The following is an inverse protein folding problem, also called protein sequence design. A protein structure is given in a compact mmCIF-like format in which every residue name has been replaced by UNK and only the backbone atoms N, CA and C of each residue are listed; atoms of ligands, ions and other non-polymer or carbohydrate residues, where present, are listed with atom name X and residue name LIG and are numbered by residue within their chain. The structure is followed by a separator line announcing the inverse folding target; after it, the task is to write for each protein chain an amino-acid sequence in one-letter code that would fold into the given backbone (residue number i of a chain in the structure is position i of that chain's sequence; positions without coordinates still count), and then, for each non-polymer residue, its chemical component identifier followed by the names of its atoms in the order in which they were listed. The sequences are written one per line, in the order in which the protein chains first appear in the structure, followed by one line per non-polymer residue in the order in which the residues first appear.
data_IF_510315043756
#
_entry.id   IF_510315043756
#
_cell.length_a   1.000
_cell.length_b   1.000
_cell.length_c   1.000
_cell.angle_alpha   90.00
_cell.angle_beta   90.00
_cell.angle_gamma   90.00
#
_symmetry.space_group_name_H-M   'P 1'
#
loop_
_entity.id
_entity.type
_entity.pdbx_description
1 polymer ?
#
# COMPACT_ATOMS: atom_id res chain seq x y z
N UNK A 1 0.12 -16.60 -4.77
CA UNK A 1 0.01 -15.45 -4.80
C UNK A 1 1.67 -14.56 -4.78
N UNK A 2 1.74 -14.05 -5.66
CA UNK A 2 3.20 -12.78 -5.70
C UNK A 2 2.91 -11.87 -5.39
N UNK A 3 3.66 -11.20 -4.74
CA UNK A 3 3.77 -9.55 -4.12
C UNK A 3 5.62 -9.40 -4.67
N UNK A 4 5.57 -8.01 -5.47
CA UNK A 4 6.19 -7.43 -6.43
C UNK A 4 6.86 -6.09 -5.49
N UNK A 5 7.94 -5.73 -4.98
CA UNK A 5 8.22 -4.61 -4.56
C UNK A 5 8.37 -3.72 -5.42
N UNK A 6 8.34 -2.29 -5.70
CA UNK A 6 8.77 -1.10 -6.11
C UNK A 6 9.36 -0.20 -5.19
N UNK A 7 9.17 1.07 -5.98
CA UNK A 7 10.02 2.16 -5.36
C UNK A 7 9.05 2.61 -3.85
N UNK A 8 9.57 2.48 -2.54
CA UNK A 8 8.60 3.34 -1.58
C UNK A 8 7.86 2.47 -1.00
N UNK A 9 6.56 2.85 -1.34
CA UNK A 9 5.61 2.53 -0.80
C UNK A 9 4.76 1.37 -1.65
N UNK A 10 5.24 1.43 -2.73
CA UNK A 10 4.91 1.08 -4.09
C UNK A 10 4.82 -0.95 -4.15
N UNK A 11 3.70 -1.21 -4.27
CA UNK A 11 3.58 -2.82 -4.17
C UNK A 11 3.02 -3.30 -4.93
N UNK A 12 2.80 -4.53 -5.86
CA UNK A 12 2.04 -4.95 -6.83
C UNK A 12 1.78 -6.25 -6.51
N UNK A 13 0.65 -6.92 -6.01
CA UNK A 13 0.28 -8.08 -6.52
C UNK A 13 -0.47 -8.07 -7.48
N UNK A 14 0.20 -10.20 -7.32
CA UNK A 14 -0.58 -10.58 -8.78
C UNK A 14 -1.00 -12.18 -8.04
N UNK A 15 -2.16 -12.55 -9.00
CA UNK A 15 -2.40 -13.91 -8.63
C UNK A 15 -1.38 -14.79 -9.20
N UNK A 16 -1.48 -16.29 -9.35
CA UNK A 16 -0.39 -17.22 -9.38
C UNK A 16 -0.88 -17.69 -11.39
N UNK A 17 -1.95 -17.86 -11.66
CA UNK A 17 -2.35 -17.71 -13.17
C UNK A 17 -2.05 -16.19 -14.08
N UNK A 18 -1.63 -15.13 -12.95
CA UNK A 18 -1.44 -13.51 -13.94
C UNK A 18 -2.67 -12.94 -14.13
N UNK A 19 -4.09 -13.78 -14.12
CA UNK A 19 -5.76 -13.33 -14.39
C UNK A 19 -6.27 -11.82 -13.44
N UNK A 20 -5.29 -11.71 -12.47
CA UNK A 20 -5.68 -10.98 -11.23
C UNK A 20 -4.42 -9.66 -10.86
N UNK A 21 -4.47 -8.45 -11.09
CA UNK A 21 -3.46 -7.65 -10.27
C UNK A 21 -3.97 -6.66 -9.79
N UNK A 22 -2.99 -6.35 -8.73
CA UNK A 22 -3.58 -5.19 -8.10
C UNK A 22 -2.04 -4.05 -7.82
N UNK A 23 -2.31 -2.81 -8.08
CA UNK A 23 -1.06 -2.23 -7.32
C UNK A 23 -1.05 -0.91 -6.42
N UNK A 24 -0.71 -0.85 -5.44
CA UNK A 24 -1.07 -0.18 -4.56
C UNK A 24 0.28 1.17 -4.35
N UNK A 25 -0.12 2.16 -3.95
CA UNK A 25 0.63 3.32 -3.77
C UNK A 25 1.53 3.69 -4.83
N UNK A 26 1.52 3.58 -6.69
CA UNK A 26 2.50 3.95 -7.53
C UNK A 26 2.59 5.32 -7.05
N UNK A 27 3.80 6.13 -5.92
CA UNK A 27 4.24 7.13 -5.80
C UNK A 27 4.79 7.78 -6.89
N UNK A 28 5.73 8.80 -6.62
CA UNK A 28 6.37 9.65 -7.85
C UNK A 28 7.70 9.12 -7.76
N UNK A 29 8.50 8.21 -7.23
CA UNK A 29 9.43 7.81 -6.95
C UNK A 29 9.08 5.89 -7.99
N UNK A 30 8.12 5.83 -8.36
CA UNK A 30 7.63 4.18 -8.65
C UNK A 30 8.25 4.67 -10.27
N UNK A 31 8.66 3.44 -10.86
CA UNK A 31 9.26 2.91 -12.01
C UNK A 31 7.46 2.62 -13.15
N UNK A 32 7.37 3.49 -14.59
CA UNK A 32 6.26 3.49 -14.82
C UNK A 32 5.80 2.10 -15.31
N UNK A 33 7.45 1.16 -15.25
CA UNK A 33 6.75 -0.50 -15.45
C UNK A 33 5.94 -1.06 -14.69
N UNK A 34 5.68 -0.73 -13.38
CA UNK A 34 4.90 -0.97 -12.46
C UNK A 34 3.56 -1.15 -12.70
N UNK A 35 2.94 -0.32 -13.71
CA UNK A 35 1.56 -0.51 -14.49
C UNK A 35 1.14 -1.46 -15.50
N UNK A 36 2.20 -2.36 -15.99
CA UNK A 36 2.55 -3.15 -16.85
C UNK A 36 1.33 -4.07 -16.82
N UNK A 37 0.45 -4.17 -17.31
CA UNK A 37 -0.78 -5.49 -17.58
C UNK A 37 -1.65 -5.52 -15.57
N UNK A 38 -1.33 -4.35 -15.40
CA UNK A 38 -1.97 -4.03 -14.34
C UNK A 38 -3.57 -3.49 -14.45
N UNK A 39 -4.72 -4.31 -13.09
CA UNK A 39 -6.28 -4.12 -13.81
C UNK A 39 -6.43 -3.20 -12.81
N UNK A 40 -5.93 -2.89 -11.57
CA UNK A 40 -6.41 -1.80 -10.49
C UNK A 40 -5.34 -1.27 -10.51
N UNK A 41 -5.48 0.14 -9.22
CA UNK A 41 -5.15 0.97 -8.54
C UNK A 41 -5.65 0.80 -7.46
N UNK A 42 -5.11 1.45 -6.39
CA UNK A 42 -5.26 1.59 -5.24
C UNK A 42 -4.19 2.40 -4.50
N UNK A 43 -5.06 3.49 -3.98
CA UNK A 43 -4.50 4.60 -3.30
C UNK A 43 -4.53 4.80 -2.28
N UNK A 44 -3.60 4.81 -1.06
CA UNK A 44 -3.85 5.18 0.33
C UNK A 44 -4.52 6.54 0.69
N UNK A 45 -3.42 7.27 0.01
CA UNK A 45 -3.86 8.81 0.29
C UNK A 45 -2.76 9.43 -0.45
N UNK A 46 -2.92 11.03 -0.75
CA UNK A 46 -2.65 11.68 -1.41
C UNK A 46 -1.66 12.13 -1.33
N UNK A 47 -0.66 11.47 -0.38
CA UNK A 47 0.57 12.06 -0.14
C UNK A 47 1.33 11.55 -1.84
N UNK A 48 2.40 12.54 -2.62
CA UNK A 48 3.11 12.75 -3.58
C UNK A 48 4.17 10.88 -3.97
N UNK A 49 4.54 10.62 -2.86
CA UNK A 49 5.25 9.29 -2.58
C UNK A 49 4.29 8.26 -2.23
N UNK A 50 3.15 8.28 -2.59
CA UNK A 50 2.15 7.84 -2.77
C UNK A 50 1.34 7.72 -3.99
N UNK A 51 1.01 8.75 -4.64
CA UNK A 51 0.46 9.04 -5.70
C UNK A 51 1.00 9.95 -6.83
N UNK A 52 1.52 9.76 -7.98
CA UNK A 52 2.16 10.38 -9.26
C UNK A 52 1.06 10.61 -10.04
N UNK A 53 -0.21 11.62 -9.63
CA UNK A 53 -0.58 12.46 -11.31
C UNK A 53 -0.33 11.52 -12.16
N UNK A 54 1.28 12.06 -12.46
CA UNK A 54 1.20 12.12 -14.25
C UNK A 54 1.47 10.53 -14.37
N UNK A 55 2.48 10.13 -13.49
CA UNK A 55 2.44 8.05 -13.49
C UNK A 55 0.83 7.78 -13.82
N UNK A 56 -0.33 8.05 -13.55
CA UNK A 56 -1.12 7.47 -12.98
C UNK A 56 -2.06 7.87 -14.15
N UNK A 57 -2.17 9.63 -15.10
CA UNK A 57 -2.72 9.79 -16.25
C UNK A 57 -2.30 9.01 -17.27
N UNK A 58 -0.62 8.76 -17.34
CA UNK A 58 -0.03 8.21 -18.28
C UNK A 58 -0.41 6.70 -18.64
N UNK A 59 -1.02 5.95 -17.12
CA UNK A 59 -1.06 4.34 -17.56
C UNK A 59 -2.67 4.49 -18.02
N UNK A 60 -3.67 5.57 -17.02
CA UNK A 60 -4.82 5.94 -18.09
C UNK A 60 -4.94 5.64 -19.49
N UNK A 61 -4.15 6.90 -20.21
CA UNK A 61 -3.95 6.74 -21.52
C UNK A 61 -3.30 5.32 -22.15
N UNK A 62 -2.61 4.69 -21.70
CA UNK A 62 -2.38 3.68 -21.98
C UNK A 62 -3.35 2.51 -22.38
N UNK A 63 -3.60 2.18 -21.34
CA UNK A 63 -4.93 1.42 -20.34
C UNK A 63 -6.36 2.21 -20.05
N UNK A 64 -7.58 2.29 -21.28
CA UNK A 64 -8.73 3.11 -20.05
C UNK A 64 -9.42 1.93 -19.69
N UNK A 65 -9.30 0.55 -19.75
CA UNK A 65 -9.39 -0.17 -18.18
C UNK A 65 -9.78 -0.26 -16.99
N UNK A 66 -7.96 0.65 -16.78
CA UNK A 66 -7.28 0.54 -15.76
C UNK A 66 -8.28 0.94 -14.70
N UNK A 67 -8.69 0.29 -13.38
CA UNK A 67 -9.52 0.09 -12.47
C UNK A 67 -8.46 1.35 -11.84
N UNK A 68 -9.32 2.42 -10.86
CA UNK A 68 -8.81 3.35 -9.68
C UNK A 68 -10.19 3.14 -8.38
N UNK A 69 -9.16 2.66 -7.08
CA UNK A 69 -10.60 3.07 -6.18
C UNK A 69 -9.08 4.00 -4.79
N UNK A 70 -9.98 4.94 -4.36
CA UNK A 70 -8.78 5.57 -3.36
C UNK A 70 -10.13 5.95 -1.98
N UNK A 71 -9.98 6.37 -0.65
CA UNK A 71 -10.95 7.14 -0.23
C UNK A 71 -11.53 8.30 -1.01
N UNK A 72 -12.85 8.74 -0.45
CA UNK A 72 -13.72 9.47 -1.07
C UNK A 72 -13.22 11.16 -1.28
N UNK A 73 -12.58 11.91 -0.38
CA UNK A 73 -11.98 13.19 -0.90
C UNK A 73 -11.09 13.03 -1.89
N UNK A 74 -10.16 11.87 -2.28
CA UNK A 74 -9.04 11.36 -3.36
C UNK A 74 -9.68 11.35 -4.72
N UNK A 75 -11.14 10.69 -4.74
CA UNK A 75 -11.65 10.15 -5.63
C UNK A 75 -12.25 11.45 -6.13
N UNK A 76 -12.88 12.30 -4.97
CA UNK A 76 -13.55 13.34 -5.60
C UNK A 76 -12.01 14.79 -5.90
N UNK A 77 -10.75 14.77 -6.03
CA UNK A 77 -9.76 16.00 -6.53
C UNK A 77 -9.52 14.68 -7.36
N UNK A 78 -9.24 13.74 -7.61
CA UNK A 78 -8.68 13.39 -9.04
C UNK A 78 -10.02 13.20 -10.31
N UNK A 79 -11.24 12.86 -9.49
CA UNK A 79 -12.27 13.20 -10.94
C UNK A 79 -12.11 14.45 -11.81
N UNK A 80 -11.37 15.53 -11.45
CA UNK A 80 -11.21 16.62 -11.79
C UNK A 80 -10.18 16.76 -13.10
N UNK A 81 -9.39 15.79 -12.72
CA UNK A 81 -8.24 15.32 -13.67
C UNK A 81 -9.10 15.07 -14.90
N UNK A 82 -8.20 16.23 -15.87
CA UNK A 82 -9.12 15.82 -17.24
C UNK A 82 -9.18 14.28 -17.88
N UNK A 83 -7.49 13.83 -17.71
CA UNK A 83 -7.36 12.30 -18.03
C UNK A 83 -8.07 11.11 -17.23
N UNK A 84 -8.82 11.65 -16.51
CA UNK A 84 -9.70 10.56 -15.59
C UNK A 84 -11.09 11.12 -15.70
N UNK A 85 -11.42 11.90 -16.10
CA UNK A 85 -12.73 12.24 -16.20
C UNK A 85 -13.57 11.70 -16.98
N UNK A 86 -13.47 10.89 -17.80
CA UNK A 86 -14.27 10.01 -18.46
C UNK A 86 -14.40 8.59 -17.45
N UNK A 87 -13.70 8.31 -16.89
CA UNK A 87 -13.83 6.65 -15.73
C UNK A 87 -13.36 7.56 -14.89
N UNK A 88 -13.66 8.41 -13.79
CA UNK A 88 -13.67 9.04 -12.59
C UNK A 88 -12.63 7.98 -11.29
N UNK A 89 -11.92 7.65 -10.30
CA UNK A 89 -11.89 6.76 -9.05
C UNK A 89 -12.80 6.47 -8.49
N UNK A 90 -13.25 5.35 -8.36
CA UNK A 90 -14.01 4.64 -7.29
C UNK A 90 -13.58 4.92 -5.69
N UNK A 91 -15.01 5.77 -5.23
CA UNK A 91 -14.71 6.19 -3.66
C UNK A 91 -14.94 5.20 -3.06
N UNK A 92 -14.01 4.36 -2.06
CA UNK A 92 -14.32 3.41 -1.10
C UNK A 92 -14.14 4.32 0.24
N UNK A 93 -14.63 3.86 1.10
CA UNK A 93 -14.91 3.63 2.58
C UNK A 93 -14.08 2.70 3.66
N UNK A 94 -13.48 3.07 4.60
CA UNK A 94 -13.27 2.12 5.82
C UNK A 94 -14.34 1.11 5.99
N UNK A 95 -13.81 0.46 6.49
CA UNK A 95 -15.00 -0.81 6.37
C UNK A 95 -15.78 -1.48 5.50
N UNK A 96 -15.55 -0.86 3.98
CA UNK A 96 -15.97 -1.57 2.67
C UNK A 96 -15.20 -2.83 2.34
N UNK A 97 -16.27 -3.72 1.87
CA UNK A 97 -15.21 -5.10 1.16
C UNK A 97 -15.84 -4.38 -0.58
N UNK A 98 -14.63 -4.74 -1.41
CA UNK A 98 -15.30 -4.64 -2.68
C UNK A 98 -13.96 -5.01 -4.02
N UNK A 99 -14.58 -5.53 -5.00
CA UNK A 99 -13.66 -5.84 -5.85
C UNK A 99 -12.77 -5.53 -7.01
N UNK A 100 -11.11 -5.34 -6.72
CA UNK A 100 -10.57 -4.15 -7.64
C UNK A 100 -9.57 -5.24 -8.51
N UNK A 101 -9.17 -5.38 -9.39
CA UNK A 101 -8.62 -5.81 -10.78
C UNK A 101 -8.40 -7.55 -10.56
N UNK A 102 -9.44 -8.22 -10.06
CA UNK A 102 -10.43 -9.68 -9.70
C UNK A 102 -10.15 -10.15 -8.73
N UNK A 103 -9.26 -9.38 -7.49
CA UNK A 103 -9.03 -9.50 -5.95
C UNK A 103 -10.35 -9.15 -4.94
N UNK A 104 -10.32 -9.58 -3.91
CA UNK A 104 -11.53 -9.34 -3.06
C UNK A 104 -10.82 -8.49 -2.05
N UNK A 105 -10.89 -7.45 -1.96
CA UNK A 105 -10.48 -6.30 -1.71
C UNK A 105 -11.45 -5.68 -0.31
N UNK A 106 -10.92 -5.23 1.02
CA UNK A 106 -11.36 -4.68 2.29
C UNK A 106 -10.65 -3.21 2.43
N UNK A 107 -10.94 -2.61 2.74
CA UNK A 107 -10.68 -1.14 2.92
C UNK A 107 -11.02 -0.74 4.18
N UNK A 108 -9.42 -0.42 5.11
CA UNK A 108 -9.78 -0.83 6.63
C UNK A 108 -9.51 0.92 7.13
N UNK A 109 -8.83 0.80 8.49
CA UNK A 109 -8.60 2.26 8.97
C UNK A 109 -9.14 3.48 8.76
N UNK A 110 -8.55 4.42 7.94
CA UNK A 110 -9.77 5.77 7.45
C UNK A 110 -8.62 6.80 7.70
N UNK A 111 -7.32 6.59 8.48
CA UNK A 111 -6.30 8.00 8.88
C UNK A 111 -5.57 7.89 8.86
N UNK A 112 -4.47 9.17 8.22
CA UNK A 112 -2.96 9.00 8.31
C UNK A 112 -2.36 8.90 9.93
N UNK A 113 -1.06 8.41 9.99
CA UNK A 113 -0.17 8.63 11.53
C UNK A 113 0.21 10.04 11.42
N UNK A 114 -0.51 10.44 12.99
CA UNK A 114 -0.16 12.18 13.06
C UNK A 114 1.45 12.17 13.07
N UNK A 115 2.33 13.49 12.39
CA UNK A 115 3.17 13.43 12.70
C UNK A 115 3.72 14.44 13.50
N UNK A 116 2.54 15.84 14.34
CA UNK A 116 2.88 16.37 15.19
C UNK A 116 1.50 16.74 15.56
N UNK A 117 1.47 17.05 17.11
CA UNK A 117 -0.17 17.31 17.60
C UNK A 117 -0.37 19.22 16.69
N UNK A 118 -1.73 18.93 16.25
CA UNK A 118 -2.13 19.94 15.53
C UNK A 118 -2.10 20.22 13.84
N UNK A 119 -0.76 19.12 13.43
CA UNK A 119 -0.64 19.34 12.17
C UNK A 119 -2.22 18.46 11.46
N UNK A 120 -2.64 19.02 10.00
CA UNK A 120 -3.68 18.83 9.35
C UNK A 120 -3.86 17.37 9.43
N UNK A 121 -5.38 16.68 9.59
CA UNK A 121 -5.34 15.44 9.22
C UNK A 121 -5.60 15.15 7.87
N UNK A 122 -4.81 13.72 7.72
CA UNK A 122 -5.17 13.50 6.33
C UNK A 122 -5.90 12.09 6.05
N UNK A 123 -6.56 11.68 5.59
CA UNK A 123 -7.42 10.42 4.59
C UNK A 123 -6.60 9.64 4.57
N UNK A 124 -6.89 8.65 5.10
CA UNK A 124 -5.39 7.06 4.90
C UNK A 124 -6.36 5.95 4.89
N UNK A 125 -6.28 5.29 3.56
CA UNK A 125 -7.09 4.01 4.11
C UNK A 125 -5.99 2.88 3.87
N UNK A 126 -6.06 1.80 4.53
CA UNK A 126 -5.63 0.84 4.31
C UNK A 126 -6.29 -0.56 3.61
N UNK A 127 -5.62 -0.94 3.04
CA UNK A 127 -5.94 -2.05 1.77
C UNK A 127 -5.44 -3.75 2.55
N UNK A 128 -6.54 -4.15 2.26
CA UNK A 128 -6.25 -5.81 2.38
C UNK A 128 -6.85 -6.54 1.50
N UNK A 129 -6.36 -7.74 1.17
CA UNK A 129 -6.51 -8.20 -0.54
C UNK A 129 -5.77 -9.52 -0.24
N UNK A 130 -6.83 -10.11 -0.20
CA UNK A 130 -6.54 -11.84 0.38
C UNK A 130 -5.87 -12.21 1.32
N UNK A 131 -5.60 -11.23 2.47
CA UNK A 131 -5.20 -11.82 3.40
C UNK A 131 -3.61 -10.87 3.67
N UNK A 132 -3.43 -10.06 2.40
CA UNK A 132 -2.13 -8.98 2.53
C UNK A 132 -2.47 -8.45 2.26
N UNK A 133 -1.88 -7.33 3.69
CA UNK A 133 -2.34 -6.40 4.53
C UNK A 133 -1.23 -4.58 3.88
N UNK A 134 -1.98 -3.82 3.23
CA UNK A 134 -0.78 -2.37 3.05
C UNK A 134 -1.58 -1.63 4.26
N UNK A 135 -1.11 -1.26 4.90
CA UNK A 135 -2.12 0.07 5.97
C UNK A 135 -1.48 1.43 5.51
N UNK A 136 -0.99 1.97 3.90
CA UNK A 136 -0.96 3.05 3.64
C UNK A 136 0.02 3.92 4.95
N UNK A 137 0.43 5.15 4.91
CA UNK A 137 1.13 5.87 6.34
C UNK A 137 0.50 5.56 7.41
N UNK A 138 -0.08 4.65 7.97
CA UNK A 138 -0.93 4.34 9.06
C UNK A 138 -0.21 2.98 9.85
N UNK A 139 -0.62 3.17 11.30
CA UNK A 139 -0.37 2.24 12.34
C UNK A 139 -1.90 1.45 13.28
N UNK A 140 -2.80 1.55 11.77
CA UNK A 140 -3.62 0.96 11.74
C UNK A 140 -4.01 -0.87 12.11
N UNK A 141 -4.35 -1.60 13.39
CA UNK A 141 -4.38 -2.80 13.30
C UNK A 141 -5.81 -3.44 12.92
N UNK A 142 -5.89 -3.76 11.91
CA UNK A 142 -7.09 -4.49 11.71
C UNK A 142 -7.64 -5.77 12.65
N UNK A 143 -9.33 -5.66 12.89
CA UNK A 143 -10.02 -6.64 13.93
C UNK A 143 -10.97 -6.95 13.57
N UNK A 144 -11.71 -6.69 12.26
CA UNK A 144 -12.81 -6.96 11.95
C UNK A 144 -13.20 -8.32 11.68
N UNK A 145 -14.37 -9.12 11.29
CA UNK A 145 -14.43 -10.25 10.63
C UNK A 145 -13.92 -10.05 9.43
N UNK A 146 -13.28 -11.08 8.70
CA UNK A 146 -12.38 -11.44 7.40
C UNK A 146 -11.26 -10.22 7.02
N UNK A 147 -10.75 -9.66 8.59
CA UNK A 147 -9.33 -8.84 8.70
C UNK A 147 -8.60 -9.59 8.75
N UNK A 148 -8.36 -11.07 9.08
CA UNK A 148 -6.90 -11.99 8.69
C UNK A 148 -5.98 -11.11 7.87
N UNK A 149 -4.55 -11.18 8.87
CA UNK A 149 -3.71 -10.60 8.11
C UNK A 149 -2.26 -11.76 8.25
N UNK A 150 -1.95 -12.31 6.62
CA UNK A 150 -0.96 -13.32 6.23
C UNK A 150 -0.10 -12.72 6.15
N UNK A 151 0.25 -11.61 5.12
CA UNK A 151 1.38 -10.73 5.01
C UNK A 151 1.38 -9.25 5.44
N UNK A 152 1.91 -8.51 6.37
CA UNK A 152 1.96 -6.86 6.46
C UNK A 152 3.25 -6.68 5.49
N UNK A 153 2.94 -5.69 4.77
CA UNK A 153 3.76 -4.41 4.44
C UNK A 153 3.85 -3.33 5.68
N UNK A 154 5.02 -3.17 6.29
CA UNK A 154 4.98 -2.45 7.37
C UNK A 154 5.48 -1.54 6.84
N UNK A 155 5.36 -0.02 7.05
CA UNK A 155 6.03 0.99 6.70
C UNK A 155 7.58 1.36 7.45
N UNK A 156 8.49 1.59 6.85
CA UNK A 156 9.85 1.07 8.00
C UNK A 156 10.77 2.35 7.57
N UNK A 157 9.55 3.44 7.50
CA UNK A 157 10.29 5.19 8.15
C UNK A 157 9.21 6.10 7.54
N UNK A 158 9.53 7.23 8.59
CA UNK A 158 8.13 8.07 8.22
C UNK A 158 8.25 8.88 9.45
N UNK A 159 8.45 10.48 9.76
CA UNK A 159 8.34 11.30 10.50
C UNK A 159 7.24 10.97 11.70
N UNK A 160 6.24 10.22 11.46
CA UNK A 160 4.97 9.74 12.44
C UNK A 160 5.31 8.42 12.98
N UNK A 161 6.57 6.96 12.31
CA UNK A 161 6.43 6.11 12.91
C UNK A 161 8.15 6.54 13.46
N UNK A 162 8.23 5.27 14.92
CA UNK A 162 9.05 4.64 15.73
C UNK A 162 9.76 3.38 15.58
N UNK A 163 10.65 3.00 15.45
CA UNK A 163 10.91 1.85 15.48
C UNK A 163 10.17 0.83 16.42
N UNK A 164 10.30 1.51 17.79
CA UNK A 164 9.31 0.62 18.80
C UNK A 164 8.00 0.58 18.65
N UNK A 165 7.02 1.69 17.46
CA UNK A 165 5.31 1.39 16.91
C UNK A 165 5.48 0.40 16.02
N UNK A 166 6.41 0.15 15.02
CA UNK A 166 6.89 -0.53 13.96
C UNK A 166 6.58 -2.05 14.92
N UNK A 167 7.39 -2.30 15.75
CA UNK A 167 7.77 -3.68 16.28
C UNK A 167 6.21 -3.91 17.21
N UNK A 168 5.44 -2.94 18.01
CA UNK A 168 4.07 -3.04 18.31
C UNK A 168 3.31 -3.39 17.67
N UNK A 169 3.05 -2.49 16.32
CA UNK A 169 1.65 -3.00 15.59
C UNK A 169 2.20 -4.40 14.58
N UNK A 170 3.41 -5.12 14.28
CA UNK A 170 3.80 -6.15 13.89
C UNK A 170 3.17 -7.23 15.16
N UNK A 171 3.65 -7.41 16.37
CA UNK A 171 3.33 -7.77 17.68
C UNK A 171 1.72 -7.91 17.99
N UNK A 172 0.93 -6.68 17.53
CA UNK A 172 -0.21 -6.67 17.45
C UNK A 172 -1.40 -7.41 16.62
N UNK A 173 -0.93 -7.28 14.75
CA UNK A 173 -1.45 -8.16 13.78
C UNK A 173 -0.67 -9.72 14.28
N UNK A 174 0.49 -10.11 14.25
CA UNK A 174 0.89 -11.06 14.48
C UNK A 174 0.56 -11.74 13.13
N UNK A 175 1.03 -11.36 11.78
CA UNK A 175 1.50 -11.79 10.54
C UNK A 175 2.06 -13.17 10.51
N UNK A 176 1.91 -13.67 9.52
CA UNK A 176 2.60 -15.03 9.20
C UNK A 176 4.28 -14.27 8.49
N UNK A 177 3.78 -13.24 7.92
CA UNK A 177 5.03 -12.71 7.10
C UNK A 177 5.00 -11.36 7.11
N UNK A 178 6.16 -10.69 7.19
CA UNK A 178 6.38 -9.18 7.37
C UNK A 178 7.31 -8.66 6.56
N UNK A 179 6.63 -7.79 5.65
CA UNK A 179 7.55 -7.16 4.59
C UNK A 179 7.73 -5.65 4.28
N UNK A 180 8.76 -4.90 4.66
CA UNK A 180 9.40 -3.62 5.17
C UNK A 180 8.68 -3.26 3.53
N UNK A 181 8.42 -1.59 3.51
CA UNK A 181 7.94 -0.66 2.17
C UNK A 181 8.34 0.38 3.15
N UNK A 182 8.02 2.07 2.32
CA UNK A 182 8.33 3.06 2.79
C UNK A 182 9.38 3.61 3.17
N UNK A 183 10.40 2.96 2.34
CA UNK A 183 11.76 3.07 2.98
C UNK A 183 12.79 3.43 1.74
N UNK A 184 12.31 4.07 1.00
CA UNK A 184 13.30 4.78 0.10
C UNK A 184 14.20 6.42 0.28
N UNK A 185 13.84 6.79 1.50
CA UNK A 185 14.29 7.73 2.81
C UNK A 185 15.97 7.05 3.85
N UNK A 186 15.51 5.79 3.81
CA UNK A 186 17.01 4.68 4.30
C UNK A 186 18.06 5.11 3.84
N UNK A 187 18.78 5.44 4.70
CA UNK A 187 20.33 4.87 3.72
C UNK A 187 20.33 3.54 3.99
N UNK A 188 21.11 2.63 3.52
CA UNK A 188 21.91 1.28 3.46
C UNK A 188 22.06 0.85 5.04
N UNK A 189 22.49 1.79 5.65
CA UNK A 189 22.82 1.22 7.24
C UNK A 189 21.32 1.46 7.78
N UNK A 190 20.52 2.33 7.83
CA UNK A 190 19.36 2.43 8.58
C UNK A 190 18.59 1.13 8.11
N UNK A 191 18.14 0.91 6.87
CA UNK A 191 17.45 -0.29 6.35
C UNK A 191 18.01 -1.30 6.96
N UNK A 192 19.04 -1.64 6.96
CA UNK A 192 19.81 -2.89 7.83
C UNK A 192 19.58 -2.90 9.59
N UNK A 193 19.74 -1.60 9.61
CA UNK A 193 19.35 -2.01 11.25
C UNK A 193 17.78 -1.82 11.43
N UNK A 194 16.76 -1.30 11.18
CA UNK A 194 15.62 -1.64 11.01
C UNK A 194 15.23 -3.21 10.68
N UNK A 195 15.88 -3.72 9.44
CA UNK A 195 15.55 -5.22 9.46
C UNK A 195 15.92 -5.83 10.39
N UNK A 196 17.26 -5.55 11.21
CA UNK A 196 18.13 -6.21 11.97
C UNK A 196 16.91 -6.64 13.45
N UNK A 197 16.66 -4.93 14.10
CA UNK A 197 15.64 -5.26 14.90
C UNK A 197 14.20 -5.68 15.08
N UNK A 198 13.54 -5.65 12.92
CA UNK A 198 12.31 -6.63 12.99
C UNK A 198 12.38 -7.49 12.80
N UNK A 199 13.58 -8.52 12.50
CA UNK A 199 14.14 -9.85 12.31
C UNK A 199 13.93 -10.57 13.73
N UNK A 200 14.75 -9.68 14.65
CA UNK A 200 14.88 -10.55 16.21
C UNK A 200 13.59 -10.02 17.13
N UNK A 201 12.94 -8.62 16.94
CA UNK A 201 11.84 -8.46 17.80
C UNK A 201 10.38 -8.72 17.47
N UNK A 202 9.98 -8.44 15.95
CA UNK A 202 8.69 -8.62 15.57
C UNK A 202 7.52 -9.72 15.79
N UNK A 203 8.19 -11.29 15.92
CA UNK A 203 7.86 -12.48 16.09
C UNK A 203 7.19 -12.82 15.32
N UNK A 204 7.61 -12.35 13.85
CA UNK A 204 7.23 -12.59 12.65
C UNK A 204 8.33 -13.31 11.36
N UNK A 205 7.62 -13.84 10.26
CA UNK A 205 9.41 -14.04 9.44
C UNK A 205 9.27 -12.86 8.29
N UNK A 206 10.63 -12.15 9.32
CA UNK A 206 10.84 -10.93 8.36
C UNK A 206 11.75 -11.21 7.04
N UNK A 207 11.22 -10.56 6.04
CA UNK A 207 12.08 -10.17 4.91
C UNK A 207 11.93 -9.07 3.88
N UNK A 208 13.08 -8.50 4.12
CA UNK A 208 13.18 -7.62 3.01
C UNK A 208 12.79 -7.69 1.39
N UNK A 209 12.26 -7.45 0.14
CA UNK A 209 12.39 -7.81 -1.08
C UNK A 209 12.66 -6.88 -1.26
N UNK A 210 14.07 -6.98 -2.00
CA UNK A 210 14.16 -6.14 -3.03
C UNK A 210 13.81 -5.75 -4.27
N UNK A 211 14.64 -4.06 -4.30
CA UNK A 211 13.53 -3.15 -5.74
C UNK A 211 13.60 -4.06 -6.94
N UNK A 212 12.11 -4.20 -7.27
CA UNK A 212 12.04 -4.97 -8.80
C UNK A 212 11.79 -6.45 -8.37
N UNK A 213 12.22 -7.03 -7.06
CA UNK A 213 12.06 -8.80 -6.96
C UNK A 213 10.79 -8.99 -6.89
N UNK A 214 10.37 -10.43 -6.51
CA UNK A 214 9.29 -10.84 -5.79
C UNK A 214 9.16 -11.83 -4.64
N UNK A 215 8.38 -11.66 -3.83
CA UNK A 215 8.13 -12.58 -2.63
C UNK A 215 6.95 -13.98 -3.34
N UNK A 216 6.99 -15.09 -2.83
CA UNK A 216 5.49 -15.68 -3.08
C UNK A 216 5.00 -16.02 -2.26
N UNK A 217 3.69 -15.99 -1.94
CA UNK A 217 2.71 -16.60 -0.82
C UNK A 217 2.07 -17.29 -1.12
N UNK A 218 1.58 -18.43 -0.10
CA UNK A 218 1.31 -19.90 -0.51
C UNK A 218 -0.10 -19.67 0.17
#
# INVERSE_FOLDING_TARGET
MRLTKYAHACVRIDSPDGERSVLIDPGCWTEPEAFHGVRAVLYTHAHADHLDEGLLAAARAADPGLEVHTHPELAAELAGHPALADRPPTAVRAGEGFEAGGFAVRAVGGRHAQVIDGYPDCANLGYLVEGVYHPGDALHVPHGPGEDVRALLLPASGPWLSLREAIETVRAIRPERTFPIHDANLSAIGAENFDGWLGEEAATRYARIALGESAVLD
#
